data_IF_166525016799
#
_entry.id   IF_166525016799
#
_cell.length_a   1.000
_cell.length_b   1.000
_cell.length_c   1.000
_cell.angle_alpha   90.00
_cell.angle_beta   90.00
_cell.angle_gamma   90.00
#
_symmetry.space_group_name_H-M   'P 1'
#
loop_
_entity.id
_entity.type
_entity.pdbx_description
1 polymer ?
#
# COMPACT_ATOMS: atom_id res chain seq x y z
N UNK A 1 2.15 -9.07 -21.16
CA UNK A 1 3.33 -10.35 -19.93
C UNK A 1 1.92 -11.35 -20.20
N UNK A 2 2.92 -12.49 -20.62
CA UNK A 2 1.96 -13.62 -20.51
C UNK A 2 2.07 -14.19 -19.23
N UNK A 3 2.97 -14.45 -18.84
CA UNK A 3 2.97 -14.36 -17.03
C UNK A 3 4.01 -13.30 -16.25
N UNK A 4 3.59 -12.36 -15.68
CA UNK A 4 3.64 -11.77 -14.99
C UNK A 4 5.31 -12.04 -13.72
N UNK A 5 4.96 -13.08 -13.41
CA UNK A 5 6.53 -13.41 -12.76
C UNK A 5 7.65 -14.14 -13.76
N UNK A 6 7.91 -14.89 -14.85
CA UNK A 6 8.43 -15.14 -15.37
C UNK A 6 9.05 -14.17 -16.48
N UNK A 7 8.21 -13.33 -17.21
CA UNK A 7 8.51 -12.15 -18.21
C UNK A 7 8.93 -11.48 -18.00
N UNK A 8 8.99 -10.58 -16.37
CA UNK A 8 9.41 -9.48 -15.61
C UNK A 8 10.67 -9.25 -15.54
N UNK A 9 11.62 -10.29 -15.44
CA UNK A 9 12.85 -10.32 -15.43
C UNK A 9 13.43 -9.76 -16.90
N UNK A 10 12.65 -10.29 -17.99
CA UNK A 10 13.36 -9.87 -19.63
C UNK A 10 12.77 -8.39 -19.42
N UNK A 11 11.42 -7.95 -18.68
CA UNK A 11 11.01 -6.67 -19.41
C UNK A 11 12.12 -5.77 -18.59
N UNK A 12 12.30 -5.64 -17.55
CA UNK A 12 13.11 -5.02 -16.64
C UNK A 12 14.50 -5.22 -17.19
N UNK A 13 15.15 -6.09 -17.61
CA UNK A 13 16.65 -5.94 -18.68
C UNK A 13 16.77 -5.42 -19.70
N UNK A 14 15.23 -5.67 -20.77
CA UNK A 14 14.95 -4.64 -22.02
C UNK A 14 14.52 -3.37 -21.77
N UNK A 15 13.90 -2.96 -20.67
CA UNK A 15 13.72 -1.63 -20.15
C UNK A 15 15.25 -1.11 -19.76
N UNK A 16 15.82 -1.31 -18.79
CA UNK A 16 16.55 -0.97 -18.50
C UNK A 16 18.58 -0.81 -19.07
N UNK A 17 18.75 -1.71 -19.98
CA UNK A 17 19.54 -2.59 -20.36
C UNK A 17 19.83 -2.61 -21.82
N UNK A 18 18.60 -2.90 -22.35
CA UNK A 18 18.42 -2.93 -23.66
C UNK A 18 19.07 -1.67 -24.78
N UNK A 19 18.98 -1.77 -25.86
CA UNK A 19 19.32 -0.16 -26.74
C UNK A 19 18.29 0.41 -26.75
N UNK A 20 18.11 1.63 -27.17
CA UNK A 20 16.98 2.79 -27.59
C UNK A 20 15.83 2.18 -28.46
N UNK A 21 15.86 1.29 -29.17
CA UNK A 21 14.92 0.57 -30.07
C UNK A 21 14.22 -0.27 -29.07
N UNK A 22 14.95 -1.28 -28.70
CA UNK A 22 14.42 -2.83 -27.76
C UNK A 22 13.20 -1.69 -26.77
N UNK A 23 14.10 -0.67 -25.83
CA UNK A 23 13.71 -0.21 -25.01
C UNK A 23 12.04 0.89 -25.40
N UNK A 24 12.31 0.80 -26.38
CA UNK A 24 10.98 1.72 -26.98
C UNK A 24 10.08 0.48 -27.79
N UNK A 25 10.31 -0.23 -27.91
CA UNK A 25 9.31 -1.70 -28.74
C UNK A 25 8.97 -2.53 -27.23
N UNK A 26 9.38 -2.57 -26.17
CA UNK A 26 8.65 -2.36 -24.63
C UNK A 26 8.36 -1.84 -23.80
N UNK A 27 8.49 -0.52 -24.06
CA UNK A 27 7.29 0.11 -23.45
C UNK A 27 6.48 0.07 -24.39
N UNK A 28 6.25 0.25 -25.91
CA UNK A 28 5.16 0.14 -26.96
C UNK A 28 4.30 -1.41 -26.17
N UNK A 29 5.02 -2.44 -25.79
CA UNK A 29 4.10 -3.39 -25.97
C UNK A 29 3.92 -3.86 -24.33
N UNK A 30 4.62 -3.80 -23.81
CA UNK A 30 4.21 -4.01 -21.90
C UNK A 30 3.20 -2.80 -21.01
N UNK A 31 3.17 -1.17 -21.77
CA UNK A 31 2.26 -0.57 -21.17
C UNK A 31 1.70 0.01 -21.64
N UNK A 32 0.24 0.10 -21.48
CA UNK A 32 -1.03 0.88 -21.09
C UNK A 32 -0.91 2.10 -22.15
N UNK A 33 -1.32 2.93 -23.01
CA UNK A 33 -1.32 4.17 -23.78
C UNK A 33 -1.31 4.94 -22.75
N UNK A 34 -2.17 4.99 -21.58
CA UNK A 34 -2.40 6.07 -20.87
C UNK A 34 -1.49 5.93 -19.16
N UNK A 35 -1.11 4.54 -19.33
CA UNK A 35 0.51 4.51 -18.20
C UNK A 35 0.75 5.54 -17.22
N UNK A 36 0.91 5.63 -16.26
CA UNK A 36 2.08 6.91 -15.66
C UNK A 36 2.85 5.78 -14.68
N UNK A 37 3.77 6.86 -14.38
CA UNK A 37 5.07 6.95 -14.11
C UNK A 37 5.31 7.61 -13.00
N UNK A 38 5.80 7.09 -11.57
CA UNK A 38 6.32 7.69 -10.65
C UNK A 38 7.57 7.41 -10.21
N UNK A 39 8.40 8.04 -10.08
CA UNK A 39 9.83 8.08 -9.61
C UNK A 39 10.20 9.00 -8.62
N UNK A 40 10.99 8.98 -7.71
CA UNK A 40 11.48 10.58 -6.79
C UNK A 40 11.62 11.79 -7.16
N UNK A 41 12.22 12.13 -8.55
CA UNK A 41 12.40 13.05 -8.98
C UNK A 41 11.46 13.27 -10.55
N UNK A 42 10.90 12.75 -11.05
CA UNK A 42 10.03 12.86 -12.03
C UNK A 42 8.18 11.90 -12.04
N UNK A 43 7.13 12.38 -12.50
CA UNK A 43 6.03 12.13 -12.79
C UNK A 43 5.14 12.37 -14.02
N UNK A 44 4.39 11.16 -14.45
CA UNK A 44 3.90 11.62 -15.56
C UNK A 44 2.32 12.05 -15.50
N UNK A 45 1.65 11.56 -14.14
CA UNK A 45 0.19 10.90 -14.33
C UNK A 45 -0.20 10.31 -15.19
N UNK A 46 -1.53 9.74 -14.96
CA UNK A 46 -2.30 8.71 -15.96
C UNK A 46 -3.64 9.57 -16.92
N UNK A 47 -3.34 10.21 -18.16
CA UNK A 47 -4.39 10.41 -19.56
C UNK A 47 -3.95 9.74 -20.40
N UNK A 48 -4.83 9.77 -21.64
CA UNK A 48 -4.47 9.27 -22.95
C UNK A 48 -3.01 10.05 -23.57
N UNK A 49 -2.02 8.86 -24.17
CA UNK A 49 -0.74 9.63 -24.45
C UNK A 49 0.47 9.92 -23.44
N UNK A 50 0.00 9.49 -21.83
CA UNK A 50 0.84 10.13 -20.87
C UNK A 50 2.12 9.52 -21.24
N UNK A 51 1.72 7.63 -21.80
CA UNK A 51 3.31 6.61 -22.51
C UNK A 51 4.28 7.46 -23.37
N UNK A 52 3.98 8.63 -23.58
CA UNK A 52 5.06 9.16 -24.79
C UNK A 52 5.58 9.96 -23.85
N UNK A 53 5.46 10.33 -22.70
CA UNK A 53 6.47 11.16 -21.28
C UNK A 53 7.22 9.71 -20.69
N UNK A 54 6.80 8.59 -20.69
CA UNK A 54 7.33 7.45 -20.15
C UNK A 54 8.48 7.14 -20.87
N UNK A 55 8.37 7.02 -22.72
CA UNK A 55 9.19 7.19 -23.55
C UNK A 55 10.50 8.10 -23.41
N UNK A 56 10.06 9.34 -22.73
CA UNK A 56 10.94 10.61 -22.54
C UNK A 56 11.93 10.32 -21.64
N UNK A 57 11.45 9.94 -20.68
CA UNK A 57 11.91 9.41 -19.31
C UNK A 57 13.02 8.20 -19.23
N UNK A 58 12.45 7.15 -19.64
CA UNK A 58 13.76 6.01 -20.05
C UNK A 58 14.81 6.42 -21.41
N UNK A 59 14.13 7.52 -22.35
CA UNK A 59 15.47 7.60 -23.07
C UNK A 59 16.15 8.37 -22.40
N UNK A 60 15.98 9.69 -21.75
CA UNK A 60 16.99 10.63 -21.11
C UNK A 60 17.43 9.35 -19.65
N UNK A 61 17.33 8.61 -19.41
CA UNK A 61 17.95 7.73 -18.35
C UNK A 61 18.81 6.75 -19.14
N UNK A 62 18.73 6.24 -20.02
CA UNK A 62 19.61 5.72 -20.81
C UNK A 62 20.93 6.93 -21.20
N UNK A 63 20.49 8.19 -22.01
CA UNK A 63 21.25 8.93 -22.14
C UNK A 63 22.46 9.33 -21.18
N UNK A 64 21.48 9.64 -19.65
CA UNK A 64 22.55 9.64 -18.70
C UNK A 64 23.35 8.57 -18.06
N UNK A 65 22.89 7.15 -18.24
CA UNK A 65 23.76 6.21 -17.43
C UNK A 65 23.15 4.89 -18.93
N UNK A 66 24.65 5.17 -19.96
CA UNK A 66 24.39 4.42 -20.73
C UNK A 66 24.30 2.45 -20.57
N UNK A 67 25.01 2.41 -19.30
CA UNK A 67 25.33 1.21 -19.66
C UNK A 67 25.17 1.09 -17.64
N UNK A 68 23.87 0.62 -17.48
CA UNK A 68 23.93 0.27 -15.98
C UNK A 68 23.52 -1.61 -15.88
N UNK A 69 24.60 -1.29 -14.68
CA UNK A 69 24.43 -2.72 -13.72
C UNK A 69 23.13 -2.88 -12.85
N UNK A 70 22.50 -4.22 -13.61
CA UNK A 70 21.07 -4.45 -12.86
C UNK A 70 20.91 -6.09 -12.24
N UNK A 71 20.54 -6.23 -10.82
CA UNK A 71 20.34 -7.18 -10.76
C UNK A 71 19.05 -6.74 -9.92
N UNK A 72 18.30 -8.34 -10.41
CA UNK A 72 16.68 -8.34 -9.73
C UNK A 72 17.30 -9.69 -8.35
N UNK A 73 16.59 -8.97 -7.53
CA UNK A 73 16.99 -9.73 -5.96
C UNK A 73 15.71 -10.25 -5.56
N UNK A 74 13.99 -10.20 -5.80
CA UNK A 74 12.71 -10.98 -5.51
C UNK A 74 11.77 -10.21 -6.70
N UNK A 75 11.18 -11.53 -6.71
CA UNK A 75 9.89 -10.97 -7.28
C UNK A 75 8.62 -11.35 -6.74
N UNK A 76 7.77 -10.61 -6.46
CA UNK A 76 6.22 -11.14 -5.35
C UNK A 76 5.57 -10.29 -6.68
N UNK A 77 4.09 -11.39 -6.82
CA UNK A 77 2.95 -11.20 -8.03
C UNK A 77 1.56 -11.36 -6.76
N UNK A 78 0.97 -10.16 -6.31
CA UNK A 78 -0.41 -10.16 -6.19
C UNK A 78 -1.28 -10.16 -6.83
N UNK A 79 -1.67 -11.35 -7.03
CA UNK A 79 -2.63 -11.28 -8.10
C UNK A 79 -4.20 -11.15 -7.94
N UNK A 80 -4.44 -10.77 -6.73
CA UNK A 80 -6.10 -10.35 -6.44
C UNK A 80 -5.79 -9.02 -6.36
N UNK A 81 -5.10 -8.32 -6.27
CA UNK A 81 -4.83 -6.86 -6.69
C UNK A 81 -3.77 -6.48 -8.27
N UNK A 82 -3.41 -7.50 -8.70
CA UNK A 82 -2.55 -7.25 -9.75
C UNK A 82 -1.43 -6.35 -9.87
N UNK A 83 -0.99 -6.99 -8.40
CA UNK A 83 0.39 -5.78 -8.37
C UNK A 83 1.28 -6.91 -8.39
N UNK A 84 2.67 -5.80 -9.37
CA UNK A 84 4.09 -6.89 -9.14
C UNK A 84 5.14 -5.95 -8.69
N UNK A 85 5.76 -6.73 -7.62
CA UNK A 85 6.61 -5.81 -7.17
C UNK A 85 8.05 -6.65 -7.51
N UNK A 86 8.98 -5.45 -7.71
CA UNK A 86 10.18 -5.98 -8.29
C UNK A 86 10.86 -5.26 -7.32
N UNK A 87 12.11 -6.24 -6.64
CA UNK A 87 13.05 -5.55 -6.15
C UNK A 87 14.68 -6.10 -6.49
N UNK A 88 14.70 -4.78 -7.00
CA UNK A 88 16.12 -4.31 -8.02
C UNK A 88 17.18 -3.70 -7.40
N UNK A 89 18.75 -3.83 -7.66
CA UNK A 89 19.67 -3.58 -7.18
C UNK A 89 20.28 -2.49 -8.72
N UNK A 90 20.40 -1.89 -8.39
CA UNK A 90 21.04 -1.21 -9.88
C UNK A 90 22.52 -0.06 -9.26
N UNK A 91 23.41 -0.59 -10.23
CA UNK A 91 24.27 0.80 -9.99
C UNK A 91 24.47 1.68 -11.10
N UNK A 92 24.04 3.09 -10.74
CA UNK A 92 23.71 4.10 -11.64
C UNK A 92 25.26 4.75 -12.04
N UNK A 93 25.49 5.24 -12.79
CA UNK A 93 26.75 5.99 -13.28
C UNK A 93 26.32 6.86 -14.21
N UNK A 94 26.22 8.10 -13.78
CA UNK A 94 26.16 9.24 -14.83
C UNK A 94 27.04 9.78 -15.36
N UNK A 95 27.44 9.31 -16.59
CA UNK A 95 28.53 9.53 -17.52
C UNK A 95 29.46 10.45 -17.68
N UNK A 96 28.64 11.72 -17.84
CA UNK A 96 29.21 13.36 -17.43
C UNK A 96 29.97 13.60 -16.64
N UNK A 97 29.15 13.27 -15.28
CA UNK A 97 29.88 13.29 -14.50
C UNK A 97 31.11 12.51 -13.47
N UNK A 98 32.71 12.78 -13.76
CA UNK A 98 33.63 12.35 -13.30
C UNK A 98 33.62 11.20 -12.03
N UNK A 99 33.54 9.96 -11.91
CA UNK A 99 33.57 9.05 -10.99
C UNK A 99 32.08 9.12 -10.34
N UNK A 100 31.04 9.38 -10.55
CA UNK A 100 29.92 8.88 -10.14
C UNK A 100 29.29 7.71 -10.55
N UNK A 101 29.02 6.88 -9.31
CA UNK A 101 28.46 5.54 -9.05
C UNK A 101 27.54 5.59 -7.91
N UNK A 102 26.37 4.93 -8.25
CA UNK A 102 25.19 4.96 -6.83
C UNK A 102 24.86 3.94 -6.62
N UNK A 103 25.37 2.81 -6.19
CA UNK A 103 24.72 2.10 -6.39
C UNK A 103 23.33 2.33 -5.41
N UNK A 104 21.98 1.76 -5.84
CA UNK A 104 21.04 2.03 -5.44
C UNK A 104 19.93 0.61 -5.05
N UNK A 105 19.44 0.45 -4.07
CA UNK A 105 18.54 -0.64 -4.40
C UNK A 105 17.10 0.26 -4.05
N UNK A 106 16.15 -0.58 -5.23
CA UNK A 106 14.54 0.22 -4.90
C UNK A 106 13.73 -1.11 -5.36
N UNK A 107 12.44 -0.88 -4.93
CA UNK A 107 11.26 -1.61 -4.86
C UNK A 107 10.57 -0.84 -5.97
N UNK A 108 10.41 -1.63 -7.50
CA UNK A 108 8.87 -1.41 -8.49
C UNK A 108 8.12 -2.03 -8.04
N UNK A 109 6.98 -1.21 -8.11
CA UNK A 109 5.63 -1.75 -7.64
C UNK A 109 4.62 -1.68 -9.28
N UNK A 110 4.77 -2.28 -10.16
CA UNK A 110 3.72 -2.16 -11.19
C UNK A 110 2.36 -2.76 -11.13
N UNK A 111 1.53 -1.85 -11.29
CA UNK A 111 0.10 -1.97 -10.81
C UNK A 111 -0.60 -2.61 -12.56
N UNK A 112 -0.39 -3.96 -12.56
CA UNK A 112 -0.78 -4.75 -14.12
C UNK A 112 -2.58 -4.54 -14.37
N UNK A 113 -2.81 -4.42 -15.91
CA UNK A 113 -4.14 -4.49 -16.07
C UNK A 113 -4.16 -5.62 -17.09
N UNK A 114 -5.73 -5.90 -17.15
CA UNK A 114 -5.62 -6.94 -18.09
C UNK A 114 -6.93 -6.77 -18.46
N UNK A 115 -7.24 -6.23 -20.13
CA UNK A 115 -8.43 -6.27 -20.63
C UNK A 115 -8.90 -7.50 -20.78
N UNK A 116 -10.46 -6.91 -21.08
CA UNK A 116 -11.19 -8.51 -21.01
C UNK A 116 -11.21 -9.32 -22.24
N UNK A 117 -10.59 -8.64 -23.16
CA UNK A 117 -10.26 -9.30 -24.93
C UNK A 117 -8.94 -10.10 -24.76
N UNK A 118 -7.97 -9.77 -23.81
CA UNK A 118 -6.88 -10.10 -23.74
C UNK A 118 -6.24 -10.42 -22.47
N UNK A 119 -5.64 -12.12 -22.78
CA UNK A 119 -4.99 -12.92 -21.69
C UNK A 119 -3.77 -12.07 -20.98
N UNK A 120 -3.44 -11.27 -22.03
CA UNK A 120 -2.05 -10.48 -21.77
C UNK A 120 -2.06 -9.69 -20.48
N UNK A 121 -1.30 -9.19 -19.12
CA UNK A 121 -1.35 -8.35 -18.38
C UNK A 121 -0.31 -7.03 -19.20
N UNK A 122 -0.81 -5.84 -19.15
CA UNK A 122 -0.12 -4.68 -19.25
C UNK A 122 0.53 -3.94 -18.04
N UNK A 123 1.09 -3.18 -18.40
CA UNK A 123 1.76 -2.35 -16.79
C UNK A 123 1.13 -0.77 -17.28
N UNK A 124 -0.01 -0.37 -16.29
CA UNK A 124 -0.93 0.38 -16.21
C UNK A 124 -0.09 1.64 -15.19
N UNK A 125 0.67 1.30 -14.17
CA UNK A 125 1.18 2.32 -13.60
C UNK A 125 2.49 2.12 -12.81
N UNK A 126 3.77 2.81 -13.15
CA UNK A 126 5.11 2.17 -11.99
C UNK A 126 5.27 2.90 -11.53
N UNK A 127 5.29 2.68 -10.00
CA UNK A 127 6.27 3.17 -9.08
C UNK A 127 7.60 2.69 -8.47
N UNK A 128 8.16 3.86 -8.98
CA UNK A 128 9.88 3.19 -8.29
C UNK A 128 9.68 3.51 -6.70
N UNK A 129 10.06 3.06 -6.01
CA UNK A 129 10.21 3.36 -4.55
C UNK A 129 11.33 3.06 -4.08
N UNK A 130 12.54 4.18 -4.16
CA UNK A 130 13.52 4.51 -3.48
C UNK A 130 13.38 4.55 -2.25
N UNK A 131 14.31 4.22 -1.03
CA UNK A 131 14.68 4.33 0.36
C UNK A 131 15.38 6.04 0.47
N UNK A 132 14.87 6.29 1.64
CA UNK A 132 15.18 7.81 1.35
C UNK A 132 16.41 8.33 1.28
N UNK A 133 18.10 7.49 2.12
CA UNK A 133 19.51 7.56 1.52
C UNK A 133 19.79 7.19 0.24
N UNK A 134 18.72 6.34 -0.41
CA UNK A 134 19.05 5.94 -1.59
C UNK A 134 19.03 6.71 -2.55
N UNK A 135 17.83 7.79 -2.81
CA UNK A 135 17.97 8.80 -3.77
C UNK A 135 18.28 9.93 -3.68
N UNK A 136 18.76 10.18 -2.59
CA UNK A 136 19.41 11.20 -1.83
C UNK A 136 21.74 10.89 -2.43
N UNK A 137 21.79 9.62 -2.77
CA UNK A 137 22.90 9.33 -3.31
C UNK A 137 22.84 10.06 -4.44
N UNK A 138 22.35 10.34 -5.08
CA UNK A 138 21.79 11.07 -6.73
C UNK A 138 22.69 11.98 -6.75
N UNK A 139 22.30 12.93 -5.77
CA UNK A 139 22.74 14.64 -6.40
C UNK A 139 24.00 14.31 -5.06
N UNK A 140 23.91 13.83 -3.81
CA UNK A 140 25.04 13.97 -2.75
C UNK A 140 25.70 12.47 -2.82
N UNK A 141 26.87 12.36 -3.98
CA UNK A 141 27.57 10.82 -3.51
C UNK A 141 28.71 11.21 -2.66
N UNK A 142 29.65 10.13 -2.38
CA UNK A 142 30.91 9.84 -1.94
C UNK A 142 30.17 9.81 -0.12
N UNK A 143 28.99 9.68 0.04
CA UNK A 143 28.52 9.14 1.95
C UNK A 143 27.89 10.55 2.58
N UNK A 144 28.23 11.83 1.76
CA UNK A 144 27.33 13.05 2.35
C UNK A 144 25.78 13.19 2.51
N UNK A 145 25.51 12.85 1.17
CA UNK A 145 23.94 12.35 1.54
C UNK A 145 23.73 11.44 2.69
N UNK A 146 24.24 10.08 2.90
CA UNK A 146 24.03 8.96 3.65
C UNK A 146 23.90 9.83 5.45
N UNK A 147 25.09 10.13 5.20
CA UNK A 147 25.27 10.52 6.70
C UNK A 147 24.16 11.79 7.08
N UNK A 148 23.43 12.80 5.92
CA UNK A 148 23.11 14.16 6.46
C UNK A 148 21.63 13.11 7.07
N UNK A 149 21.39 12.02 6.23
CA UNK A 149 19.91 11.43 6.24
C UNK A 149 20.09 10.52 7.63
N UNK A 150 21.05 9.94 7.49
CA UNK A 150 21.22 9.02 8.94
C UNK A 150 21.42 9.85 10.36
N UNK A 151 22.22 11.02 10.41
CA UNK A 151 21.66 12.30 11.27
C UNK A 151 20.72 12.76 11.46
N UNK A 152 19.85 12.72 10.62
CA UNK A 152 18.43 13.41 10.42
C UNK A 152 17.34 12.48 11.55
N UNK A 153 17.21 10.83 10.66
CA UNK A 153 16.70 9.93 11.40
C UNK A 153 17.06 9.46 12.68
N UNK A 154 18.64 9.70 12.88
CA UNK A 154 18.61 9.16 14.55
C UNK A 154 17.90 10.46 15.52
N UNK A 155 18.26 11.95 15.32
CA UNK A 155 17.63 12.71 16.18
C UNK A 155 16.14 12.69 15.83
N UNK A 156 15.73 12.23 14.78
CA UNK A 156 14.02 12.21 14.55
C UNK A 156 13.64 11.12 15.94
N UNK A 157 14.27 9.81 15.69
CA UNK A 157 14.11 8.87 16.58
C UNK A 157 13.67 9.51 18.49
N UNK A 158 14.98 9.92 18.37
CA UNK A 158 15.33 10.79 19.60
C UNK A 158 14.23 11.43 20.32
N UNK A 159 13.87 12.70 19.12
CA UNK A 159 12.51 13.13 19.19
C UNK A 159 11.39 12.38 19.73
N UNK A 160 11.12 11.15 18.96
CA UNK A 160 9.83 10.74 18.94
C UNK A 160 9.84 9.98 20.60
N UNK A 161 11.06 9.37 20.82
CA UNK A 161 10.98 8.37 21.71
C UNK A 161 10.52 9.75 23.00
N UNK A 162 11.47 10.59 23.29
CA UNK A 162 11.58 12.05 24.67
C UNK A 162 10.16 12.24 24.43
N UNK A 163 9.13 12.89 23.29
CA UNK A 163 7.94 13.24 23.02
C UNK A 163 6.68 12.26 23.38
N UNK A 164 7.01 10.61 22.75
CA UNK A 164 6.09 9.48 23.79
C UNK A 164 6.41 9.21 24.99
N UNK A 165 7.00 9.92 25.50
CA UNK A 165 6.99 9.48 27.22
C UNK A 165 6.73 11.13 28.05
N UNK A 166 7.00 12.05 27.55
CA UNK A 166 6.28 13.73 27.44
C UNK A 166 4.66 13.07 27.23
N UNK A 167 4.11 12.77 26.56
CA UNK A 167 2.76 12.62 26.25
C UNK A 167 1.97 10.80 26.61
N UNK A 168 3.11 10.16 27.39
CA UNK A 168 2.68 9.28 27.93
C UNK A 168 1.09 9.33 28.89
N UNK A 169 0.75 10.34 29.53
CA UNK A 169 -0.22 10.66 29.75
C UNK A 169 -1.95 10.77 29.21
N UNK A 170 -1.51 11.34 27.84
CA UNK A 170 -2.32 11.60 27.04
C UNK A 170 -2.47 10.15 25.90
N UNK A 171 -1.22 9.16 25.72
CA UNK A 171 -1.63 8.12 25.56
C UNK A 171 -2.73 7.02 26.43
N UNK A 172 -2.40 7.04 27.81
CA UNK A 172 -3.01 6.47 29.14
C UNK A 172 -4.62 7.14 28.82
N UNK A 173 -4.79 8.62 28.80
CA UNK A 173 -6.02 8.64 28.72
C UNK A 173 -6.85 8.25 27.40
N UNK A 174 -6.26 8.36 26.27
CA UNK A 174 -6.91 7.38 24.95
C UNK A 174 -7.21 6.26 25.87
N UNK A 175 -6.10 5.30 26.13
CA UNK A 175 -6.72 4.05 26.45
C UNK A 175 -7.68 3.82 27.77
N UNK A 176 -7.39 4.48 28.53
CA UNK A 176 -8.91 4.47 29.51
C UNK A 176 -10.38 4.39 29.00
N UNK A 177 -10.42 5.74 27.50
CA UNK A 177 -11.81 5.86 27.28
C UNK A 177 -11.56 4.49 25.94
N UNK A 178 -10.51 4.24 25.49
CA UNK A 178 -11.22 2.73 24.30
C UNK A 178 -11.51 1.87 25.59
N UNK A 179 -11.27 1.39 26.65
CA UNK A 179 -11.15 0.38 27.98
C UNK A 179 -12.83 0.65 28.37
N UNK A 180 -12.95 1.52 28.37
CA UNK A 180 -14.69 1.85 29.05
C UNK A 180 -15.40 1.63 28.22
N UNK A 181 -15.04 1.93 26.51
CA UNK A 181 -15.98 1.93 25.49
C UNK A 181 -16.33 0.10 25.39
N UNK A 182 -15.00 -0.96 25.10
CA UNK A 182 -14.98 -2.09 25.20
C UNK A 182 -15.74 -3.03 26.25
N UNK A 183 -15.98 -2.08 27.43
CA UNK A 183 -16.40 -2.60 28.66
C UNK A 183 -17.88 -2.31 28.64
N UNK A 184 -18.09 -1.38 28.15
CA UNK A 184 -19.41 -0.81 27.57
C UNK A 184 -20.69 -1.81 27.26
N UNK A 185 -19.79 -2.10 25.81
CA UNK A 185 -20.17 -2.53 24.68
C UNK A 185 -20.51 -4.10 25.08
N UNK A 186 -19.16 -5.18 25.90
CA UNK A 186 -19.74 -5.84 26.67
C UNK A 186 -20.34 -6.36 27.42
N UNK A 187 -20.54 -5.63 28.28
CA UNK A 187 -21.35 -5.47 29.61
C UNK A 187 -23.05 -5.33 29.01
N UNK A 188 -23.36 -4.23 27.88
CA UNK A 188 -24.80 -4.03 26.90
C UNK A 188 -24.78 -6.09 26.46
N UNK A 189 -23.71 -6.78 25.63
CA UNK A 189 -24.37 -8.04 25.08
C UNK A 189 -24.50 -8.59 25.90
N UNK A 190 -23.51 -8.96 27.42
CA UNK A 190 -23.97 -10.28 28.33
C UNK A 190 -25.39 -9.50 29.09
N UNK A 191 -25.65 -8.49 29.00
CA UNK A 191 -27.37 -8.18 29.72
C UNK A 191 -28.29 -8.38 28.37
N UNK A 192 -27.80 -8.56 27.20
CA UNK A 192 -28.21 -9.12 26.15
C UNK A 192 -28.61 -10.91 26.05
N UNK A 193 -27.70 -11.20 26.26
CA UNK A 193 -27.78 -12.72 26.23
C UNK A 193 -28.33 -13.28 27.62
N UNK A 194 -28.35 -12.91 29.22
CA UNK A 194 -29.04 -13.26 29.80
C UNK A 194 -30.37 -12.98 29.72
N UNK A 195 -30.87 -11.86 29.38
CA UNK A 195 -32.43 -11.15 28.88
C UNK A 195 -32.88 -13.02 27.71
N UNK A 196 -32.00 -12.94 27.35
CA UNK A 196 -32.92 -14.32 26.00
C UNK A 196 -32.68 -15.54 27.10
N UNK A 197 -31.05 -15.95 27.30
CA UNK A 197 -31.88 -17.23 28.75
C UNK A 197 -32.90 -16.84 29.41
N UNK A 198 -33.31 -15.76 30.12
CA UNK A 198 -34.39 -15.13 31.27
C UNK A 198 -35.75 -15.82 30.41
N UNK A 199 -36.04 -15.52 29.35
CA UNK A 199 -36.96 -16.02 28.56
C UNK A 199 -36.86 -17.41 27.98
N UNK A 200 -35.96 -17.81 27.47
CA UNK A 200 -35.73 -19.58 27.69
C UNK A 200 -35.96 -19.99 28.75
N UNK A 201 -36.00 -19.71 30.11
CA UNK A 201 -36.31 -20.34 31.29
C UNK A 201 -37.38 -20.18 31.37
N UNK A 202 -38.22 -19.14 31.44
CA UNK A 202 -39.41 -18.93 31.46
C UNK A 202 -40.58 -19.33 30.64
N UNK A 203 -39.65 -19.58 29.67
CA UNK A 203 -40.76 -20.22 28.38
C UNK A 203 -40.79 -22.00 27.96
N UNK A 204 -40.34 -22.42 29.44
CA UNK A 204 -40.98 -23.92 29.48
C UNK A 204 -42.04 -24.20 29.77
N UNK A 205 -43.22 -23.43 29.50
CA UNK A 205 -44.62 -23.69 29.90
C UNK A 205 -45.66 -23.01 28.97
N UNK A 206 -45.62 -23.71 27.39
CA UNK A 206 -46.49 -23.70 26.33
C UNK A 206 -46.25 -22.88 25.35
N UNK A 207 -46.22 -22.93 24.22
CA UNK A 207 -46.45 -22.06 22.89
C UNK A 207 -45.46 -21.85 21.86
N UNK A 208 -44.85 -23.23 21.03
CA UNK A 208 -44.51 -23.39 20.15
C UNK A 208 -44.95 -22.50 18.90
N UNK A 209 -44.39 -20.96 18.83
CA UNK A 209 -44.22 -20.07 17.45
C UNK A 209 -44.37 -18.63 17.77
N UNK A 210 -44.63 -17.96 18.30
CA UNK A 210 -44.40 -16.43 18.63
C UNK A 210 -42.60 -15.95 19.21
N UNK A 211 -42.19 -17.04 20.29
CA UNK A 211 -40.92 -16.70 21.32
C UNK A 211 -39.62 -16.22 20.04
N UNK A 212 -39.75 -17.12 19.01
CA UNK A 212 -38.33 -16.86 18.30
C UNK A 212 -38.42 -15.77 17.26
N UNK A 213 -39.29 -15.50 16.96
CA UNK A 213 -39.32 -14.42 16.10
C UNK A 213 -39.27 -12.78 16.86
N UNK A 214 -39.74 -12.44 18.31
CA UNK A 214 -39.41 -11.56 19.14
C UNK A 214 -38.05 -11.45 19.69
N UNK A 215 -37.33 -13.06 19.61
CA UNK A 215 -35.71 -13.02 19.62
C UNK A 215 -34.86 -12.53 18.50
N UNK A 216 -35.22 -12.67 17.70
CA UNK A 216 -34.54 -12.30 16.55
C UNK A 216 -34.74 -10.74 16.52
N UNK A 217 -36.38 -9.84 16.50
CA UNK A 217 -36.32 -8.63 16.15
C UNK A 217 -35.31 -8.26 17.47
N UNK A 218 -34.97 -8.56 18.55
CA UNK A 218 -34.43 -7.86 19.91
C UNK A 218 -32.77 -8.37 19.76
N UNK A 219 -32.70 -9.40 18.99
CA UNK A 219 -31.14 -9.29 18.28
C UNK A 219 -30.67 -8.21 17.32
N UNK A 220 -31.53 -8.39 16.68
CA UNK A 220 -31.64 -6.76 15.55
C UNK A 220 -31.86 -5.57 16.02
N UNK A 221 -32.60 -5.20 16.64
CA UNK A 221 -32.28 -3.70 17.48
C UNK A 221 -31.03 -3.75 18.33
N UNK A 222 -30.38 -4.75 18.85
CA UNK A 222 -29.56 -5.29 19.58
C UNK A 222 -27.87 -4.67 18.58
N UNK A 223 -28.14 -5.57 17.37
CA UNK A 223 -27.13 -5.34 16.50
C UNK A 223 -27.35 -4.36 15.87
N UNK A 224 -28.37 -3.34 15.20
CA UNK A 224 -28.63 -2.23 14.92
C UNK A 224 -27.97 -1.00 16.02
N UNK A 225 -28.64 -1.46 17.35
CA UNK A 225 -27.93 -0.52 18.18
C UNK A 225 -26.33 -0.39 18.31
N UNK A 226 -25.25 -1.52 18.30
CA UNK A 226 -24.07 -2.11 18.18
C UNK A 226 -23.09 -0.80 16.86
N UNK A 227 -24.05 -1.64 16.08
CA UNK A 227 -24.22 -0.90 14.46
C UNK A 227 -23.75 0.65 14.41
N UNK A 228 -24.83 0.98 15.23
CA UNK A 228 -25.01 2.73 15.09
C UNK A 228 -24.34 3.38 15.99
N UNK A 229 -23.68 2.84 17.11
CA UNK A 229 -22.68 3.22 18.21
C UNK A 229 -21.12 3.14 17.72
N UNK A 230 -21.48 1.94 16.61
CA UNK A 230 -19.98 1.96 15.54
C UNK A 230 -19.61 3.10 14.30
N UNK A 231 -20.56 3.27 14.13
CA UNK A 231 -20.84 4.45 12.75
C UNK A 231 -21.06 5.69 13.28
N UNK A 232 -21.74 6.09 14.90
CA UNK A 232 -21.68 7.64 15.25
C UNK A 232 -19.94 7.74 15.45
N UNK A 233 -19.45 6.77 15.78
CA UNK A 233 -17.99 7.15 16.44
C UNK A 233 -17.22 7.49 15.22
N UNK A 234 -17.55 6.57 14.14
CA UNK A 234 -16.76 6.48 13.21
C UNK A 234 -16.62 7.83 12.61
N UNK A 235 -18.23 8.22 12.38
CA UNK A 235 -18.10 9.94 11.98
C UNK A 235 -17.04 10.82 12.92
N UNK A 236 -17.50 10.51 13.88
CA UNK A 236 -16.57 11.52 15.46
C UNK A 236 -15.12 11.65 15.11
N UNK A 237 -14.78 10.18 14.75
CA UNK A 237 -13.20 9.88 14.44
C UNK A 237 -12.83 10.63 13.16
N UNK A 238 -13.73 10.38 12.00
CA UNK A 238 -13.54 11.32 10.74
C UNK A 238 -13.73 12.48 10.66
N UNK A 239 -14.25 12.77 11.52
CA UNK A 239 -14.36 14.70 12.17
C UNK A 239 -13.12 15.42 12.78
N UNK A 240 -12.32 14.12 13.55
CA UNK A 240 -10.95 14.97 14.28
C UNK A 240 -9.92 14.55 13.10
N UNK A 241 -9.93 13.49 12.58
CA UNK A 241 -8.81 13.35 11.38
C UNK A 241 -8.83 14.39 10.58
N UNK A 242 -10.25 14.68 10.01
CA UNK A 242 -10.47 15.84 9.10
C UNK A 242 -9.95 17.44 9.38
N UNK A 243 -9.58 17.26 10.65
CA UNK A 243 -8.65 18.46 11.53
C UNK A 243 -7.42 18.47 11.11
N UNK A 244 -7.01 17.34 10.67
CA UNK A 244 -5.27 17.26 10.34
C UNK A 244 -4.96 17.48 8.49
N UNK A 245 -5.99 16.84 8.15
CA UNK A 245 -5.91 16.56 6.29
C UNK A 245 -6.31 17.76 5.60
N UNK A 246 -6.02 18.37 5.06
CA UNK A 246 -6.07 19.61 4.43
C UNK A 246 -6.66 18.42 3.17
N UNK A 247 -7.57 18.46 2.42
CA UNK A 247 -8.08 18.40 1.03
C UNK A 247 -7.75 17.40 0.20
N UNK A 248 -8.93 16.47 -0.21
CA UNK A 248 -9.03 15.75 -1.28
C UNK A 248 -9.91 14.37 -0.83
N UNK A 249 -10.96 14.95 -2.18
CA UNK A 249 -12.25 14.61 -1.94
C UNK A 249 -12.47 13.26 -3.04
N UNK A 250 -12.92 11.63 -2.35
CA UNK A 250 -13.27 10.88 -3.35
C UNK A 250 -13.80 9.44 -2.84
N UNK A 251 -15.04 9.24 -3.48
CA UNK A 251 -15.79 7.66 -2.79
C UNK A 251 -14.83 6.66 -2.81
N UNK A 252 -15.71 5.74 -2.06
CA UNK A 252 -15.26 4.67 -1.76
C UNK A 252 -16.69 3.48 -1.59
N UNK A 253 -16.28 2.25 -2.29
CA UNK A 253 -17.55 1.13 -2.79
C UNK A 253 -16.93 0.50 -1.91
N UNK A 254 -18.05 -0.72 -0.98
CA UNK A 254 -17.09 -1.79 0.28
C UNK A 254 -16.65 -2.54 -0.81
N UNK A 255 -15.25 -3.56 -0.55
CA UNK A 255 -15.30 -4.83 -0.61
C UNK A 255 -14.74 -5.46 0.87
N UNK A 256 -14.57 -6.56 1.49
CA UNK A 256 -14.66 -7.48 2.33
C UNK A 256 -13.45 -7.88 2.09
N UNK A 257 -12.31 -7.85 3.26
CA UNK A 257 -10.96 -8.00 3.18
C UNK A 257 -10.88 -9.31 3.44
N UNK A 258 -10.30 -10.18 2.66
CA UNK A 258 -10.00 -12.18 3.04
C UNK A 258 -8.71 -12.01 3.26
N UNK A 259 -8.21 -12.21 4.21
CA UNK A 259 -6.61 -12.66 4.22
C UNK A 259 -6.52 -14.17 3.95
N UNK A 260 -5.51 -13.60 3.17
CA UNK A 260 -4.43 -14.58 2.12
C UNK A 260 -3.39 -14.90 2.66
N UNK A 261 -3.21 -16.46 3.20
CA UNK A 261 -1.89 -17.32 3.41
C UNK A 261 -0.75 -17.02 3.10
N UNK A 262 0.19 -16.37 3.39
CA UNK A 262 1.58 -16.07 2.30
C UNK A 262 2.36 -17.74 2.40
N UNK A 263 2.31 -18.19 1.09
CA UNK A 263 3.69 -19.25 1.17
C UNK A 263 5.05 -18.94 1.00
N UNK A 264 6.00 -18.72 1.89
CA UNK A 264 7.67 -18.55 1.36
C UNK A 264 7.85 -19.73 0.88
N UNK A 265 8.29 -19.29 -0.30
CA UNK A 265 9.30 -20.29 -1.28
C UNK A 265 10.50 -20.26 -0.68
N UNK A 266 11.39 -20.65 -0.18
CA UNK A 266 12.59 -20.92 -0.27
C UNK A 266 13.36 -21.85 -1.38
N UNK A 267 14.24 -21.15 -1.88
CA UNK A 267 15.31 -21.78 -2.51
C UNK A 267 15.91 -22.75 -2.06
N UNK A 268 15.95 -23.80 -3.24
CA UNK A 268 17.12 -24.99 -2.55
C UNK A 268 18.34 -24.61 -3.42
#
# INVERSE_FOLDING_TARGET
MDDPIQDCHSVVHTLCQGSPKEQEEAINTYFTPNASFTHPFCRTSSFDGSRLLIHSIFRWYKIMSPKIDLKINSVAFDEVNLILYINISQVFAIWFVPFHRSPVTLTTMLHLTQPPNSRKYYIKSQNDLYQVDQFVRFFAPWGLGDAVVLFWQFWATIFCTILAVIFAPFAWLEQSYAEKRTTRAESRFMGFVERVEEKRMRGFGYGKGNAADGVAETAGQVANGVKSGIIEHGEAKRLMDSGAEGGGAAQDQGQQQQFGNMQVIRPN
#
